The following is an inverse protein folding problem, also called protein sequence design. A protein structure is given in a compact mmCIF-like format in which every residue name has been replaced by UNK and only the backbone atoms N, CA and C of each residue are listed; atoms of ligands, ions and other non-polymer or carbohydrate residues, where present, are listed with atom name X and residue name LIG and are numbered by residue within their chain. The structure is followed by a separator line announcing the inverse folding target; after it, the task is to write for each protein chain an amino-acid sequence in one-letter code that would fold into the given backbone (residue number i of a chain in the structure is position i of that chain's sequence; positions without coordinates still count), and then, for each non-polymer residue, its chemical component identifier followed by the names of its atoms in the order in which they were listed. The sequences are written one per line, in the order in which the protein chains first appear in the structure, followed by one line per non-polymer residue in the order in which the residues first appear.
data_IF_369071567768
#
_entry.id   IF_369071567768
#
_cell.length_a   1.000
_cell.length_b   1.000
_cell.length_c   1.000
_cell.angle_alpha   90.00
_cell.angle_beta   90.00
_cell.angle_gamma   90.00
#
_symmetry.space_group_name_H-M   'P 1'
#
loop_
_entity.id
_entity.type
_entity.pdbx_description
1 polymer ?
#
# COMPACT_ATOMS: atom_id res chain seq x y z
N UNK A 1 5.66 2.53 6.98
CA UNK A 1 6.18 1.99 5.21
C UNK A 1 6.29 0.40 5.28
N UNK A 2 5.65 -0.36 4.53
CA UNK A 2 5.47 -1.41 3.66
C UNK A 2 6.17 -1.99 2.52
N UNK A 3 7.13 -3.01 2.95
CA UNK A 3 7.88 -3.43 1.78
C UNK A 3 7.19 -4.41 0.42
N UNK A 4 7.05 -3.67 -0.71
CA UNK A 4 6.80 -4.36 -1.61
C UNK A 4 7.53 -4.98 -2.15
N UNK A 5 7.27 -6.83 -2.09
CA UNK A 5 8.91 -7.68 -2.96
C UNK A 5 7.92 -8.17 -4.71
N UNK A 6 9.03 -8.41 -4.75
CA UNK A 6 8.99 -9.11 -6.26
C UNK A 6 9.76 -10.13 -6.49
N UNK A 7 8.82 -11.00 -6.55
CA UNK A 7 9.20 -12.46 -5.88
C UNK A 7 9.48 -13.34 -7.73
N UNK A 8 9.89 -12.29 -8.56
CA UNK A 8 9.61 -12.71 -10.04
C UNK A 8 11.37 -12.45 -10.31
N UNK A 9 11.94 -13.07 -11.16
CA UNK A 9 13.78 -12.87 -11.75
C UNK A 9 14.07 -11.91 -12.81
N UNK A 10 12.83 -11.21 -12.82
CA UNK A 10 12.72 -9.54 -13.86
C UNK A 10 12.22 -8.73 -12.91
N UNK A 11 12.94 -7.24 -12.97
CA UNK A 11 12.34 -6.26 -12.52
C UNK A 11 10.62 -5.63 -12.90
N UNK A 12 9.91 -5.66 -12.06
CA UNK A 12 8.48 -5.16 -12.35
C UNK A 12 8.05 -3.63 -11.60
N UNK A 13 7.33 -3.50 -12.07
CA UNK A 13 6.66 -1.55 -11.70
C UNK A 13 5.26 -2.63 -10.83
N UNK A 14 4.96 -2.60 -10.15
CA UNK A 14 3.42 -2.66 -9.05
C UNK A 14 3.23 -1.48 -8.78
N UNK A 15 1.25 -1.15 -9.30
CA UNK A 15 0.87 -0.18 -8.87
C UNK A 15 0.06 -0.60 -7.15
N UNK A 16 0.12 0.14 -6.35
CA UNK A 16 -0.22 -0.17 -4.82
C UNK A 16 -1.00 1.04 -4.78
N UNK A 17 -2.66 0.54 -4.65
CA UNK A 17 -3.76 1.42 -4.42
C UNK A 17 -4.23 0.93 -2.98
N UNK A 18 -5.02 1.93 -2.42
CA UNK A 18 -6.06 1.58 -1.07
C UNK A 18 -7.49 1.85 -0.72
N UNK A 19 -8.12 0.75 -0.42
CA UNK A 19 -9.35 0.89 -0.31
C UNK A 19 -9.91 2.03 0.05
N UNK A 20 -9.15 2.88 0.72
CA UNK A 20 -9.83 4.35 1.40
C UNK A 20 -8.36 4.98 1.27
N UNK A 21 -8.34 5.84 -0.19
CA UNK A 21 -7.91 6.57 -0.32
C UNK A 21 -7.65 7.74 0.25
N UNK A 22 -8.66 8.56 0.59
CA UNK A 22 -9.08 9.65 1.41
C UNK A 22 -8.25 9.38 3.14
N UNK A 23 -7.80 8.01 3.55
CA UNK A 23 -7.38 8.11 4.73
C UNK A 23 -5.56 7.53 4.75
N UNK A 24 -5.26 6.98 3.47
CA UNK A 24 -4.58 6.22 3.75
C UNK A 24 -4.08 6.66 2.35
N UNK A 25 -3.00 7.76 2.13
CA UNK A 25 -2.19 7.89 0.84
C UNK A 25 -1.40 7.42 0.86
N UNK A 26 -0.81 7.02 -0.16
CA UNK A 26 0.04 6.52 -0.96
C UNK A 26 0.97 7.56 -1.82
N UNK A 27 2.32 8.21 -1.05
CA UNK A 27 2.89 8.82 -1.85
C UNK A 27 3.33 8.38 -3.26
N UNK A 28 4.03 7.00 -3.40
CA UNK A 28 4.52 6.61 -4.78
C UNK A 28 3.62 5.40 -5.63
N UNK A 29 2.35 5.85 -6.02
CA UNK A 29 1.54 4.98 -5.99
C UNK A 29 1.94 4.03 -7.01
N UNK A 30 3.01 3.84 -8.16
CA UNK A 30 4.21 3.14 -9.00
C UNK A 30 5.62 2.84 -8.77
N UNK A 31 5.65 1.73 -7.90
CA UNK A 31 6.90 1.36 -7.65
C UNK A 31 7.44 0.67 -8.60
N UNK A 32 8.63 0.57 -9.12
CA UNK A 32 9.54 -0.69 -9.43
C UNK A 32 10.67 -0.91 -9.04
N UNK A 33 10.26 -2.62 -9.11
CA UNK A 33 11.05 -3.52 -7.60
C UNK A 33 12.07 -4.29 -8.46
N UNK A 34 13.38 -4.19 -8.53
CA UNK A 34 14.56 -5.40 -8.79
C UNK A 34 14.17 -6.68 -8.97
N UNK A 35 14.46 -7.38 -9.45
CA UNK A 35 13.92 -9.27 -9.46
C UNK A 35 14.68 -9.48 -8.55
N UNK A 36 13.99 -10.27 -8.03
CA UNK A 36 13.88 -11.45 -6.35
C UNK A 36 14.33 -10.19 -4.71
N UNK A 37 13.55 -8.71 -5.66
CA UNK A 37 13.71 -7.72 -5.12
C UNK A 37 12.79 -6.96 -4.11
N UNK A 38 13.06 -6.05 -3.15
CA UNK A 38 11.69 -5.42 -2.64
C UNK A 38 12.41 -3.55 -2.06
N UNK A 39 11.20 -3.12 -2.27
CA UNK A 39 10.94 -1.40 -2.08
C UNK A 39 9.95 -1.27 -1.24
N UNK A 40 10.67 -0.01 -0.36
CA UNK A 40 9.65 -0.02 0.86
C UNK A 40 8.72 1.15 0.39
N UNK A 41 7.32 0.70 0.06
CA UNK A 41 5.92 1.50 0.19
C UNK A 41 6.08 2.77 0.87
N UNK A 42 5.90 4.48 0.58
CA UNK A 42 5.76 5.16 1.40
C UNK A 42 4.24 5.91 1.41
N UNK A 43 3.33 5.50 2.69
CA UNK A 43 2.19 5.94 3.09
C UNK A 43 2.23 6.84 4.28
N UNK A 44 1.23 7.77 4.18
CA UNK A 44 0.50 8.58 5.66
C UNK A 44 -0.87 8.39 5.67
N UNK A 45 -1.14 8.43 6.95
CA UNK A 45 -2.39 8.17 7.08
C UNK A 45 -2.61 9.78 8.07
N UNK A 46 -4.31 9.78 7.44
CA UNK A 46 -5.17 11.31 7.75
C UNK A 46 -5.85 11.02 8.54
N UNK A 47 -5.55 11.81 9.99
CA UNK A 47 -6.51 11.50 11.14
C UNK A 47 -7.84 12.60 11.06
N UNK A 48 -8.62 11.92 10.88
CA UNK A 48 -10.17 12.64 10.59
C UNK A 48 -10.71 13.02 11.81
N UNK A 49 -11.16 14.31 12.51
CA UNK A 49 -11.57 14.42 13.42
C UNK A 49 -13.28 13.60 13.91
N UNK A 50 -13.55 13.14 12.68
CA UNK A 50 -14.97 12.04 12.89
C UNK A 50 -14.83 10.58 13.01
N UNK A 51 -13.63 10.45 12.80
CA UNK A 51 -12.93 8.95 12.71
C UNK A 51 -12.13 8.39 14.40
N UNK A 52 -12.86 8.64 15.29
CA UNK A 52 -12.62 8.39 16.07
C UNK A 52 -12.43 6.68 16.69
N UNK A 53 -13.20 5.62 15.47
CA UNK A 53 -12.38 4.18 15.68
C UNK A 53 -11.57 3.93 14.91
N UNK A 54 -11.21 2.71 15.29
CA UNK A 54 -10.16 1.93 14.94
C UNK A 54 -11.05 1.45 13.45
N UNK A 55 -9.73 1.72 12.31
CA UNK A 55 -10.32 1.33 10.85
C UNK A 55 -9.45 0.52 9.89
N UNK A 56 -10.36 -0.36 9.57
CA UNK A 56 -9.67 -1.41 8.74
C UNK A 56 -9.33 -1.14 6.92
N UNK A 57 -8.21 -1.12 6.36
CA UNK A 57 -8.27 -0.71 5.37
C UNK A 57 -7.20 -1.82 4.55
N UNK A 58 -7.43 -1.75 3.31
CA UNK A 58 -6.89 -3.11 2.20
C UNK A 58 -6.30 -1.86 1.32
N UNK A 59 -4.62 -2.12 1.58
CA UNK A 59 -3.51 -2.08 0.48
C UNK A 59 -3.52 -3.23 -0.68
N UNK A 60 -4.02 -3.01 -2.09
CA UNK A 60 -4.13 -3.90 -3.01
C UNK A 60 -2.36 -3.90 -3.92
N UNK A 61 -2.11 -4.56 -3.99
CA UNK A 61 -0.76 -4.58 -4.86
C UNK A 61 -0.90 -5.38 -6.43
N UNK A 62 -0.89 -4.22 -7.33
CA UNK A 62 -1.68 -5.23 -8.78
C UNK A 62 0.13 -4.77 -10.17
N UNK A 63 0.00 -5.61 -10.65
CA UNK A 63 0.98 -5.45 -11.67
C UNK A 63 0.91 -4.34 -12.56
N UNK A 64 1.38 -3.15 -12.71
CA UNK A 64 0.95 -2.24 -13.04
C UNK A 64 0.98 -2.22 -14.58
N UNK A 65 1.34 -3.17 -15.29
CA UNK A 65 1.52 -3.36 -16.72
C UNK A 65 0.01 -4.32 -16.93
N UNK A 66 -0.63 -5.38 -16.54
CA UNK A 66 -1.82 -6.23 -16.54
C UNK A 66 -2.76 -5.58 -15.71
N UNK A 67 -2.03 -5.26 -14.67
CA UNK A 67 -3.55 -4.96 -13.63
C UNK A 67 -4.22 -6.06 -12.83
N UNK A 68 -3.17 -7.34 -12.94
CA UNK A 68 -3.05 -8.17 -12.23
C UNK A 68 -3.46 -7.92 -10.71
N UNK A 69 -3.98 -8.13 -9.98
CA UNK A 69 -4.03 -8.68 -8.34
C UNK A 69 -3.04 -9.45 -8.20
N UNK A 70 -1.82 -9.18 -7.43
CA UNK A 70 -0.97 -9.66 -6.61
C UNK A 70 -0.50 -10.47 -5.40
N UNK A 71 -0.74 -9.30 -4.74
CA UNK A 71 -1.25 -9.09 -3.30
C UNK A 71 -2.12 -7.99 -2.67
N UNK A 72 -2.76 -8.48 -1.39
CA UNK A 72 -3.60 -7.45 -0.74
C UNK A 72 -2.68 -7.83 0.88
N UNK A 73 -2.51 -6.03 1.49
CA UNK A 73 -2.52 -6.39 2.77
C UNK A 73 -3.16 -5.80 3.54
N UNK A 74 -3.57 -6.30 5.13
CA UNK A 74 -5.15 -5.89 5.52
C UNK A 74 -4.17 -4.92 6.79
N UNK A 75 -5.03 -4.00 6.91
CA UNK A 75 -4.24 -2.58 7.81
C UNK A 75 -5.01 -2.23 8.33
N UNK A 76 -4.93 -2.26 9.96
CA UNK A 76 -5.67 -1.57 11.12
C UNK A 76 -4.97 -0.75 11.67
N UNK A 77 -5.71 0.62 11.46
CA UNK A 77 -5.47 1.68 11.80
C UNK A 77 -5.78 2.19 12.89
N UNK A 78 -4.99 2.45 14.35
CA UNK A 78 -5.53 2.29 15.71
C UNK A 78 -4.92 4.07 15.88
N UNK A 79 -6.10 4.98 16.55
CA UNK A 79 -5.62 6.53 16.26
C UNK A 79 -5.85 6.46 18.37
N UNK A 80 -4.08 6.35 18.48
CA UNK A 80 -4.39 7.16 19.78
C UNK A 80 -5.12 8.06 20.49
N UNK A 81 -5.76 8.53 21.94
CA UNK A 81 -6.19 9.66 22.02
C UNK A 81 -5.20 10.13 22.27
N UNK A 82 -4.78 11.71 22.11
CA UNK A 82 -3.79 12.48 22.31
C UNK A 82 -3.51 13.12 23.73
#
# INVERSE_FOLDING_TARGET
KIPIRNSYGLAKTFRITSSHPEIVKILDQLITVPAMGKMPCQMYCMKTSHLQKNMETLLYISDAITNAQEEAYSLTLVFEAS
#
